data_IF_792394972988
#
_entry.id   IF_792394972988
#
_cell.length_a   1.000
_cell.length_b   1.000
_cell.length_c   1.000
_cell.angle_alpha   90.00
_cell.angle_beta   90.00
_cell.angle_gamma   90.00
#
_symmetry.space_group_name_H-M   'P 1'
#
loop_
_entity.id
_entity.type
_entity.pdbx_description
1 polymer ?
#
# COMPACT_ATOMS: atom_id res chain seq x y z
N UNK A 1 0.02 -11.04 -17.89
CA UNK A 1 0.68 -11.35 -16.56
C UNK A 1 -0.85 -11.49 -15.37
N UNK A 2 -0.21 -12.32 -14.24
CA UNK A 2 -1.42 -12.03 -13.16
C UNK A 2 -1.42 -10.99 -12.28
N UNK A 3 -0.55 -9.91 -12.26
CA UNK A 3 -0.80 -8.57 -11.72
C UNK A 3 -0.68 -7.04 -12.42
N UNK A 4 -0.98 -7.87 -14.02
CA UNK A 4 -1.99 -7.16 -14.90
C UNK A 4 -3.53 -7.21 -14.44
N UNK A 5 -3.73 -8.50 -14.28
CA UNK A 5 -5.27 -8.98 -14.19
C UNK A 5 -6.01 -8.51 -12.76
N UNK A 6 -5.04 -8.41 -11.78
CA UNK A 6 -5.02 -7.64 -10.37
C UNK A 6 -5.51 -6.46 -10.36
N UNK A 7 -4.65 -5.51 -11.04
CA UNK A 7 -4.69 -3.94 -11.51
C UNK A 7 -5.38 -3.77 -12.09
N UNK A 8 -5.95 -4.57 -12.95
CA UNK A 8 -7.23 -4.38 -14.04
C UNK A 8 -8.58 -3.89 -13.74
N UNK A 9 -8.33 -4.89 -12.83
CA UNK A 9 -9.51 -5.11 -11.92
C UNK A 9 -10.62 -4.28 -11.28
N UNK A 10 -9.13 -3.29 -10.12
CA UNK A 10 -9.02 -2.43 -9.31
C UNK A 10 -9.34 -0.98 -9.95
N UNK A 11 -8.17 -1.35 -11.46
CA UNK A 11 -8.86 0.29 -11.62
C UNK A 11 -10.22 0.45 -12.24
N UNK A 12 -10.46 -0.57 -12.98
CA UNK A 12 -12.26 -0.20 -13.79
C UNK A 12 -13.28 0.59 -12.98
N UNK A 13 -12.79 0.47 -11.59
CA UNK A 13 -13.65 0.63 -10.29
C UNK A 13 -13.34 2.30 -9.91
N UNK A 14 -12.00 2.94 -10.32
CA UNK A 14 -11.75 4.31 -9.86
C UNK A 14 -12.14 4.68 -10.88
N UNK A 15 -12.95 6.04 -10.24
CA UNK A 15 -13.72 7.53 -10.78
C UNK A 15 -12.40 8.03 -11.42
N UNK A 16 -12.99 8.94 -12.73
CA UNK A 16 -11.79 9.46 -13.47
C UNK A 16 -10.88 9.86 -12.67
N UNK A 17 -9.74 8.88 -12.90
CA UNK A 17 -8.54 9.41 -11.91
C UNK A 17 -8.22 10.63 -12.94
N UNK A 18 -7.40 11.39 -12.26
CA UNK A 18 -6.38 12.31 -12.84
C UNK A 18 -4.71 11.11 -12.98
N UNK A 19 -4.74 9.63 -12.66
CA UNK A 19 -3.62 9.71 -12.68
C UNK A 19 -3.73 8.00 -13.43
N UNK A 20 -2.43 7.82 -14.89
CA UNK A 20 -1.82 6.70 -15.20
C UNK A 20 -1.65 5.80 -13.89
N UNK A 21 -1.99 4.71 -13.51
CA UNK A 21 -1.73 4.20 -12.59
C UNK A 21 -0.59 2.85 -13.24
N UNK A 22 0.94 2.91 -12.76
CA UNK A 22 1.66 2.18 -13.45
C UNK A 22 2.33 1.32 -12.01
N UNK A 23 1.94 0.13 -11.98
CA UNK A 23 2.47 -1.04 -11.45
C UNK A 23 3.95 -1.88 -11.92
N UNK A 24 4.71 -1.40 -10.69
CA UNK A 24 6.11 -1.96 -11.25
C UNK A 24 6.31 -3.28 -9.99
N UNK A 25 6.78 -4.34 -9.96
CA UNK A 25 7.92 -5.50 -9.59
C UNK A 25 9.00 -4.88 -9.67
N UNK A 26 9.74 -4.83 -8.27
CA UNK A 26 10.96 -4.58 -7.86
C UNK A 26 11.67 -5.63 -7.05
N UNK A 27 13.06 -5.95 -7.48
CA UNK A 27 13.87 -7.03 -6.89
C UNK A 27 13.86 -6.57 -5.61
N UNK A 28 13.72 -7.20 -4.68
CA UNK A 28 14.10 -6.79 -3.19
C UNK A 28 14.02 -7.70 -2.01
N UNK A 29 15.11 -7.95 -1.08
CA UNK A 29 15.00 -8.71 0.02
C UNK A 29 13.58 -8.71 0.86
N UNK A 30 13.53 -7.43 1.02
CA UNK A 30 12.48 -6.54 1.83
C UNK A 30 10.95 -6.85 1.32
N UNK A 31 9.92 -7.05 2.06
CA UNK A 31 8.59 -7.10 1.77
C UNK A 31 8.00 -5.76 2.17
N UNK A 32 8.01 -5.09 0.72
CA UNK A 32 7.01 -3.64 0.74
C UNK A 32 6.48 -3.16 -0.55
N UNK A 33 5.49 -2.18 -0.29
CA UNK A 33 4.95 -1.55 -1.38
C UNK A 33 5.17 -0.32 -1.01
N UNK A 34 5.13 0.62 -1.82
CA UNK A 34 5.03 1.62 -1.76
C UNK A 34 4.55 2.65 -3.07
N UNK A 35 4.08 4.02 -2.63
CA UNK A 35 3.39 4.79 -3.86
C UNK A 35 4.80 5.86 -4.01
N UNK A 36 4.60 6.17 -5.37
CA UNK A 36 5.39 7.57 -5.52
C UNK A 36 4.32 8.54 -6.22
N UNK A 37 4.38 10.11 -6.10
CA UNK A 37 3.91 11.18 -7.13
C UNK A 37 3.54 10.47 -8.54
N UNK A 38 2.67 10.67 -9.14
CA UNK A 38 1.76 10.48 -10.41
C UNK A 38 1.66 8.93 -10.38
N UNK A 39 0.95 8.46 -9.83
CA UNK A 39 0.15 6.82 -9.64
C UNK A 39 0.74 5.85 -10.06
N UNK A 40 2.31 5.78 -9.33
CA UNK A 40 3.66 4.77 -9.84
C UNK A 40 3.40 4.21 -8.60
N UNK A 41 3.53 2.69 -8.32
CA UNK A 41 3.29 1.75 -7.53
C UNK A 41 3.85 0.74 -7.58
N UNK A 42 5.38 0.93 -6.45
CA UNK A 42 6.20 -0.50 -6.64
C UNK A 42 5.47 -1.41 -5.66
N UNK A 43 6.24 -2.28 -6.33
CA UNK A 43 5.97 -3.51 -5.27
C UNK A 43 6.85 -4.92 -5.42
N UNK A 44 7.57 -4.88 -4.19
CA UNK A 44 9.07 -6.58 -4.17
C UNK A 44 8.11 -6.96 -4.38
N UNK A 45 9.04 -7.95 -4.93
CA UNK A 45 8.88 -9.66 -5.11
C UNK A 45 8.49 -10.42 -3.87
N UNK A 46 9.52 -9.67 -2.68
CA UNK A 46 8.79 -10.75 -1.08
C UNK A 46 7.38 -10.30 -1.29
N UNK A 47 7.36 -9.07 -0.95
CA UNK A 47 6.06 -8.95 -0.92
C UNK A 47 4.71 -9.82 -1.71
N UNK A 48 4.94 -9.94 -2.92
CA UNK A 48 4.17 -10.99 -3.53
C UNK A 48 4.14 -12.34 -3.19
N UNK A 49 5.54 -13.16 -2.78
CA UNK A 49 5.43 -14.07 -2.66
C UNK A 49 5.16 -14.24 -1.02
N UNK A 50 4.69 -13.33 -0.24
CA UNK A 50 4.06 -13.42 1.07
C UNK A 50 2.75 -13.55 0.78
N UNK A 51 2.19 -12.56 -0.16
CA UNK A 51 0.67 -12.82 -0.15
C UNK A 51 0.32 -14.28 -0.39
N UNK A 52 -0.72 -15.30 0.09
CA UNK A 52 -1.11 -16.09 0.52
C UNK A 52 -2.21 -15.85 -0.98
N UNK A 53 -2.80 -14.80 -1.54
CA UNK A 53 -3.56 -15.33 -2.42
C UNK A 53 -3.49 -14.26 -3.15
N UNK A 54 -4.49 -14.12 -4.26
CA UNK A 54 -3.56 -12.74 -5.52
C UNK A 54 -5.09 -11.37 -4.76
N UNK A 55 -6.24 -12.10 -3.66
CA UNK A 55 -7.29 -11.02 -2.97
C UNK A 55 -5.82 -10.19 -1.88
N UNK A 56 -5.28 -10.64 -0.97
CA UNK A 56 -4.24 -10.33 -0.41
C UNK A 56 -3.36 -9.03 -1.25
N UNK A 57 -2.71 -9.50 -2.43
CA UNK A 57 -1.79 -8.60 -3.05
C UNK A 57 -3.11 -7.34 -3.39
N UNK A 58 -4.22 -7.68 -4.18
CA UNK A 58 -5.19 -6.79 -4.08
C UNK A 58 -5.79 -5.87 -2.98
N UNK A 59 -5.84 -6.53 -2.21
CA UNK A 59 -5.50 -5.13 -0.48
C UNK A 59 -4.88 -4.41 -0.42
N UNK A 60 -3.11 -4.78 -0.81
CA UNK A 60 -2.38 -3.74 -0.28
C UNK A 60 -2.09 -3.05 -1.70
N UNK A 61 -2.13 -3.43 -2.60
CA UNK A 61 -2.49 -2.40 -3.94
C UNK A 61 -3.11 -1.67 -3.88
N UNK A 62 -5.08 -2.04 -3.47
CA UNK A 62 -5.96 -0.90 -2.89
C UNK A 62 -5.30 0.04 -2.36
N UNK A 63 -5.04 -0.17 -1.30
CA UNK A 63 -4.19 0.71 0.19
C UNK A 63 -3.32 1.60 -0.83
N UNK A 64 -2.32 0.97 -1.39
CA UNK A 64 -1.19 2.09 -1.84
C UNK A 64 -2.27 3.09 -3.12
N UNK A 65 -3.15 2.57 -3.74
CA UNK A 65 -4.25 3.53 -4.64
C UNK A 65 -4.39 4.62 -3.92
N UNK A 66 -5.06 3.95 -2.66
CA UNK A 66 -5.84 5.38 -1.45
C UNK A 66 -4.97 6.34 -1.65
N UNK A 67 -3.48 5.79 -1.00
CA UNK A 67 -2.80 6.85 -0.83
C UNK A 67 -2.36 8.12 -1.72
N UNK A 68 -2.52 7.28 -2.82
CA UNK A 68 -2.29 8.04 -4.77
C UNK A 68 -3.73 9.28 -4.60
N UNK A 69 -5.21 8.54 -4.01
CA UNK A 69 -5.95 9.37 -4.39
C UNK A 69 -6.27 10.40 -3.56
N UNK A 70 -5.97 10.11 -2.45
CA UNK A 70 -6.24 10.81 -1.48
C UNK A 70 -5.05 12.06 -0.73
N UNK A 71 -3.76 12.01 -2.21
CA UNK A 71 -2.62 12.21 -1.66
C UNK A 71 -1.92 12.31 -1.10
N UNK A 72 -1.87 11.62 -0.11
CA UNK A 72 -1.39 11.25 1.09
C UNK A 72 0.21 11.24 1.05
N UNK A 73 0.98 10.80 -0.04
CA UNK A 73 2.21 10.47 -0.50
C UNK A 73 2.67 12.25 -0.89
N UNK A 74 2.20 13.09 -1.17
CA UNK A 74 2.32 14.14 -2.14
C UNK A 74 2.29 15.03 -0.39
N UNK A 75 1.32 15.15 0.27
CA UNK A 75 1.34 16.01 1.49
C UNK A 75 2.43 15.55 2.52
N UNK A 76 2.83 14.60 2.38
CA UNK A 76 3.67 14.21 2.95
C UNK A 76 5.06 14.56 2.65
N UNK A 77 5.80 14.18 1.52
CA UNK A 77 6.77 14.54 0.72
C UNK A 77 6.57 17.15 1.00
N UNK A 78 5.69 17.64 0.94
CA UNK A 78 5.48 18.83 1.18
C UNK A 78 5.66 19.52 2.57
N UNK A 79 5.32 18.66 3.78
CA UNK A 79 5.79 18.66 4.98
C UNK A 79 6.84 18.23 5.06
N UNK A 80 7.66 17.53 4.73
CA UNK A 80 8.98 17.52 4.94
C UNK A 80 9.90 18.39 4.76
N UNK A 81 9.81 18.57 2.95
CA UNK A 81 10.00 19.86 2.47
C UNK A 81 10.21 20.87 2.97
N UNK A 82 8.99 21.36 3.46
CA UNK A 82 8.83 22.68 4.14
C UNK A 82 9.64 22.44 5.54
N UNK A 83 9.47 21.20 6.21
CA UNK A 83 10.56 21.70 7.59
C UNK A 83 11.84 21.85 6.95
N UNK A 84 12.46 20.78 5.96
CA UNK A 84 13.67 21.05 5.73
C UNK A 84 14.08 22.15 5.45
N UNK A 85 13.80 23.07 4.55
CA UNK A 85 13.75 24.39 3.80
C UNK A 85 13.70 25.03 5.49
N UNK A 86 13.30 25.15 6.04
CA UNK A 86 13.08 25.44 7.45
C UNK A 86 14.27 25.57 8.32
N UNK A 87 14.25 24.37 8.10
CA UNK A 87 15.78 24.08 9.04
C UNK A 87 17.01 24.97 8.34
N UNK A 88 17.12 24.64 7.10
CA UNK A 88 17.90 24.86 6.22
C UNK A 88 18.03 26.19 6.13
N UNK A 89 17.47 27.37 6.28
CA UNK A 89 17.07 28.72 6.59
C UNK A 89 17.82 29.10 7.64
N UNK A 90 17.78 28.26 8.62
CA UNK A 90 17.95 28.34 10.32
C UNK A 90 19.76 28.07 10.61
N UNK A 91 20.02 26.94 9.82
CA UNK A 91 21.15 26.42 10.28
C UNK A 91 21.95 27.18 8.92
N UNK A 92 21.49 27.50 8.03
CA UNK A 92 22.80 27.73 7.28
C UNK A 92 23.27 26.56 6.21
N UNK A 93 22.53 25.47 6.06
CA UNK A 93 22.89 24.64 5.58
C UNK A 93 23.29 23.74 4.40
N UNK A 94 23.74 23.44 3.63
CA UNK A 94 24.44 22.73 2.12
C UNK A 94 23.29 22.11 1.66
N UNK A 95 23.40 21.36 0.13
CA UNK A 95 22.86 21.00 -0.69
C UNK A 95 22.34 19.24 0.07
N UNK A 96 23.43 19.46 0.45
CA UNK A 96 23.70 17.34 0.93
C UNK A 96 22.64 17.46 2.06
N UNK A 97 22.24 17.83 3.11
CA UNK A 97 21.26 18.13 3.90
C UNK A 97 19.85 17.75 2.94
N UNK A 98 19.48 18.37 1.61
CA UNK A 98 18.07 18.00 1.17
C UNK A 98 18.07 16.68 0.53
N UNK A 99 19.46 15.86 0.60
CA UNK A 99 19.61 14.60 -0.49
C UNK A 99 19.30 13.33 0.67
N UNK A 100 20.08 14.11 1.72
CA UNK A 100 19.11 13.20 2.68
C UNK A 100 17.77 12.94 3.28
N UNK A 101 17.87 14.20 3.26
CA UNK A 101 15.53 14.38 3.73
C UNK A 101 15.22 13.90 2.74
N UNK A 102 15.56 13.99 1.47
CA UNK A 102 14.67 12.98 0.33
C UNK A 102 14.46 11.38 1.29
N UNK A 103 16.09 10.93 1.13
CA UNK A 103 15.76 9.51 1.71
C UNK A 103 14.74 9.50 3.23
N UNK A 104 14.65 10.19 4.32
CA UNK A 104 14.08 9.98 5.78
C UNK A 104 12.58 10.09 4.96
N UNK A 105 12.43 11.21 4.04
CA UNK A 105 10.77 11.24 3.20
C UNK A 105 9.98 9.74 3.18
N UNK A 106 10.71 9.45 2.35
CA UNK A 106 10.78 8.36 1.86
C UNK A 106 10.49 6.95 2.59
N UNK A 107 10.93 6.98 3.68
CA UNK A 107 11.24 6.10 4.75
C UNK A 107 9.86 6.45 6.03
N UNK A 108 9.65 7.88 5.94
CA UNK A 108 8.74 8.34 6.92
C UNK A 108 7.37 7.63 6.89
N UNK A 109 6.86 7.48 8.32
CA UNK A 109 5.33 6.53 8.47
C UNK A 109 4.32 7.50 7.54
N UNK A 110 2.91 7.52 7.31
CA UNK A 110 2.10 7.95 7.56
C UNK A 110 1.23 7.80 8.93
N UNK A 111 0.54 9.28 8.91
CA UNK A 111 -0.14 9.44 10.39
C UNK A 111 -1.12 7.92 10.41
N UNK A 112 -1.85 7.90 11.66
CA UNK A 112 -3.01 7.11 11.78
C UNK A 112 -4.27 7.34 11.11
N UNK A 113 -4.54 8.68 10.97
CA UNK A 113 -5.55 9.32 10.09
C UNK A 113 -5.58 8.68 8.82
N UNK A 114 -4.38 8.98 7.94
CA UNK A 114 -4.47 8.83 6.74
C UNK A 114 -4.38 7.08 6.49
N UNK A 115 -3.99 6.48 7.41
CA UNK A 115 -3.69 4.12 7.21
C UNK A 115 -5.48 4.65 7.31
N UNK A 116 -6.31 5.31 8.02
CA UNK A 116 -7.53 5.19 8.33
C UNK A 116 -7.99 5.21 7.19
N UNK A 117 -8.01 6.81 6.53
CA UNK A 117 -8.60 7.06 5.57
C UNK A 117 -8.09 6.27 3.83
N UNK A 118 -6.95 5.58 3.69
CA UNK A 118 -6.67 4.85 2.90
C UNK A 118 -7.36 3.47 3.42
N UNK A 119 -7.40 2.79 4.51
CA UNK A 119 -8.14 2.03 4.68
C UNK A 119 -9.70 1.81 3.89
N UNK A 120 -10.28 2.58 4.62
CA UNK A 120 -11.78 2.75 4.31
C UNK A 120 -11.75 3.33 2.95
N UNK A 121 -10.81 3.86 2.06
CA UNK A 121 -10.79 3.79 0.41
C UNK A 121 -10.76 2.46 -0.04
N UNK A 122 -9.60 1.52 0.52
CA UNK A 122 -9.10 0.37 0.08
C UNK A 122 -10.36 -0.49 0.19
N UNK A 123 -10.96 -0.27 1.52
CA UNK A 123 -12.37 -1.57 1.46
C UNK A 123 -13.37 -0.92 0.61
N UNK A 124 -13.90 0.06 0.23
CA UNK A 124 -14.58 0.15 -0.81
C UNK A 124 -14.28 -0.04 -2.43
N UNK A 125 -13.01 0.25 -2.59
CA UNK A 125 -12.44 -0.02 -3.83
C UNK A 125 -12.53 -1.59 -4.11
N UNK A 126 -11.75 -2.41 -2.94
CA UNK A 126 -11.97 -3.66 -3.23
C UNK A 126 -13.57 -4.07 -3.08
N UNK A 127 -14.63 -3.83 -2.50
CA UNK A 127 -15.76 -4.00 -3.03
C UNK A 127 -16.51 -4.36 -3.96
N UNK A 128 -16.26 -2.64 -4.65
CA UNK A 128 -16.95 -2.51 -6.14
C UNK A 128 -16.19 -3.24 -7.01
N UNK A 129 -14.75 -3.91 -6.65
CA UNK A 129 -14.01 -4.56 -7.67
C UNK A 129 -14.61 -6.29 -7.21
N UNK A 130 -15.64 -6.62 -6.61
CA UNK A 130 -16.23 -7.75 -6.48
C UNK A 130 -14.93 -8.32 -5.67
N UNK A 131 -14.00 -8.29 -4.47
CA UNK A 131 -13.26 -8.44 -3.87
C UNK A 131 -13.74 -8.21 -2.43
N UNK A 132 -13.61 -9.11 -1.30
CA UNK A 132 -13.32 -9.22 -0.61
C UNK A 132 -12.84 -8.31 0.36
N UNK A 133 -13.56 -6.83 0.57
CA UNK A 133 -12.41 -6.44 2.24
C UNK A 133 -11.74 -6.87 2.87
N UNK A 134 -12.17 -8.07 3.32
CA UNK A 134 -11.76 -9.00 4.74
C UNK A 134 -9.96 -9.16 4.62
N UNK A 135 -9.37 -9.27 2.72
CA UNK A 135 -8.66 -9.55 2.42
C UNK A 135 -7.67 -8.72 3.37
N UNK A 136 -7.67 -7.54 3.43
CA UNK A 136 -6.97 -6.45 4.36
C UNK A 136 -6.96 -7.64 5.74
N UNK A 137 -7.63 -7.82 6.15
CA UNK A 137 -7.47 -8.25 7.46
C UNK A 137 -6.58 -10.16 7.34
N UNK A 138 -6.76 -10.48 6.30
CA UNK A 138 -6.03 -11.80 6.45
C UNK A 138 -4.45 -11.34 6.13
N UNK A 139 -4.11 -10.27 5.29
CA UNK A 139 -2.46 -9.84 5.08
C UNK A 139 -2.43 -9.81 6.52
N UNK A 140 -3.40 -8.86 7.24
CA UNK A 140 -2.35 -8.28 8.46
C UNK A 140 -1.98 -9.24 9.40
N UNK A 141 -3.31 -10.29 9.46
CA UNK A 141 -3.14 -11.87 9.95
C UNK A 141 -2.24 -12.60 9.87
N UNK A 142 -1.87 -12.75 8.70
CA UNK A 142 -0.68 -13.18 8.04
C UNK A 142 0.75 -13.07 9.32
N UNK A 143 0.78 -11.79 9.02
CA UNK A 143 2.29 -10.63 9.33
C UNK A 143 2.09 -10.67 10.91
N UNK A 144 0.76 -11.06 11.81
CA UNK A 144 1.21 -11.50 13.33
C UNK A 144 0.89 -12.63 13.56
N UNK A 145 0.65 -13.42 12.87
CA UNK A 145 0.91 -14.91 13.23
C UNK A 145 2.45 -15.41 12.52
N UNK A 146 3.20 -14.56 11.57
CA UNK A 146 4.39 -15.42 11.44
C UNK A 146 5.38 -14.67 12.63
N UNK A 147 4.69 -13.81 13.50
CA UNK A 147 5.52 -12.81 14.17
C UNK A 147 6.34 -11.58 13.83
N UNK A 148 6.01 -10.93 12.65
CA UNK A 148 7.06 -10.42 11.65
C UNK A 148 6.75 -8.83 11.69
N UNK A 149 5.94 -8.78 13.10
CA UNK A 149 5.27 -7.12 13.61
C UNK A 149 6.46 -6.35 13.70
N UNK A 150 7.78 -6.53 13.89
CA UNK A 150 8.97 -6.42 14.38
C UNK A 150 10.19 -6.26 13.23
N UNK A 151 9.62 -7.31 12.51
CA UNK A 151 10.85 -7.61 11.73
C UNK A 151 11.42 -6.64 10.71
N UNK A 152 12.63 -6.34 11.01
CA UNK A 152 13.17 -5.48 10.55
C UNK A 152 13.08 -5.10 8.55
N UNK A 153 12.90 -6.43 8.04
CA UNK A 153 12.49 -7.15 6.53
C UNK A 153 11.12 -6.68 6.28
N UNK A 154 10.02 -5.82 7.30
CA UNK A 154 8.91 -5.70 6.53
C UNK A 154 8.62 -4.26 6.53
N UNK A 155 9.34 -3.57 5.89
CA UNK A 155 9.87 -2.09 5.72
C UNK A 155 8.31 -1.56 5.36
N UNK A 156 7.19 -2.48 4.85
CA UNK A 156 5.88 -2.15 4.39
C UNK A 156 5.19 -1.67 6.09
N UNK A 157 5.54 -2.51 7.21
CA UNK A 157 5.24 -1.89 8.32
C UNK A 157 5.97 -0.39 8.69
N UNK A 158 7.15 -0.19 8.63
CA UNK A 158 7.48 0.64 8.82
C UNK A 158 6.96 2.45 8.49
N UNK A 159 6.19 2.41 7.28
CA UNK A 159 5.66 3.63 6.31
C UNK A 159 4.45 3.36 7.00
N UNK A 160 3.51 1.77 6.83
CA UNK A 160 2.06 1.72 7.42
C UNK A 160 2.21 1.00 8.20
N UNK A 161 2.21 1.85 9.64
CA UNK A 161 1.65 1.04 10.76
C UNK A 161 0.96 0.33 10.99
N UNK A 162 0.85 -0.78 11.74
CA UNK A 162 0.53 -2.01 11.91
C UNK A 162 -0.26 -1.76 12.89
N UNK A 163 -1.84 -1.90 13.44
CA UNK A 163 -2.58 -2.01 14.83
C UNK A 163 -3.56 -3.07 14.63
N UNK A 164 -4.30 -3.64 15.83
CA UNK A 164 -5.42 -4.66 15.46
C UNK A 164 -6.84 -3.98 15.01
N UNK A 165 -6.75 -2.48 15.16
CA UNK A 165 -7.88 -2.01 14.93
C UNK A 165 -8.12 -1.82 13.46
N UNK A 166 -6.50 -2.33 12.56
CA UNK A 166 -7.04 -1.75 11.16
C UNK A 166 -7.57 -3.27 10.89
N UNK A 167 -6.84 -4.24 11.40
CA UNK A 167 -7.80 -5.76 11.55
C UNK A 167 -9.30 -5.99 11.84
N UNK A 168 -9.80 -4.97 12.85
CA UNK A 168 -10.80 -5.05 13.59
C UNK A 168 -11.68 -4.33 12.28
N UNK A 169 -11.25 -3.11 11.68
CA UNK A 169 -12.09 -2.55 10.70
C UNK A 169 -12.63 -3.00 9.84
N UNK A 170 -11.39 -3.89 8.91
CA UNK A 170 -11.66 -4.61 7.54
C UNK A 170 -12.25 -6.26 7.94
N UNK A 171 -12.67 -6.48 9.08
CA UNK A 171 -13.38 -7.48 9.64
C UNK A 171 -15.08 -7.11 9.89
N UNK A 172 -15.25 -6.02 10.60
CA UNK A 172 -16.41 -5.18 10.59
C UNK A 172 -17.13 -4.31 9.43
N UNK A 173 -16.48 -4.15 8.51
CA UNK A 173 -16.96 -3.68 6.92
C UNK A 173 -18.20 -4.03 6.77
N UNK A 174 -18.89 -3.33 6.74
CA UNK A 174 -20.13 -3.67 6.50
C UNK A 174 -20.54 -3.44 4.61
N UNK A 175 -20.18 -4.72 3.77
CA UNK A 175 -20.56 -4.86 2.64
C UNK A 175 -21.85 -4.14 2.33
N UNK A 176 -22.36 -3.88 0.87
CA UNK A 176 -23.43 -4.10 -0.17
C UNK A 176 -24.43 -5.40 0.57
N UNK A 177 -25.58 -4.94 0.35
CA UNK A 177 -26.51 -6.29 0.44
C UNK A 177 -26.40 -6.82 -0.89
N UNK A 178 -26.55 -8.51 -0.55
CA UNK A 178 -26.30 -9.01 -1.75
C UNK A 178 -24.98 -9.18 -2.15
N UNK A 179 -23.65 -8.58 -1.70
CA UNK A 179 -22.43 -8.78 -2.24
C UNK A 179 -21.87 -9.81 -2.13
N UNK A 180 -21.01 -10.32 -3.25
CA UNK A 180 -20.68 -11.81 -3.06
C UNK A 180 -19.42 -11.45 -4.05
N UNK A 181 -18.24 -12.08 -3.27
CA UNK A 181 -16.98 -12.08 -3.76
C UNK A 181 -16.43 -13.19 -4.69
N UNK A 182 -15.75 -12.58 -5.70
CA UNK A 182 -15.59 -13.06 -7.53
C UNK A 182 -13.65 -13.59 -7.31
N UNK A 183 -13.66 -14.77 -6.74
CA UNK A 183 -12.48 -14.65 -6.51
C UNK A 183 -11.50 -14.63 -8.58
N UNK A 184 -10.67 -14.36 -7.97
CA UNK A 184 -9.59 -14.61 -9.56
C UNK A 184 -9.24 -15.44 -10.01
N UNK A 185 -9.67 -16.01 -11.18
CA UNK A 185 -9.20 -17.31 -11.74
C UNK A 185 -7.31 -17.55 -12.24
N UNK A 186 -6.80 -17.51 -11.32
CA UNK A 186 -5.25 -17.22 -11.12
C UNK A 186 -4.38 -18.02 -10.27
N UNK A 187 -3.81 -19.49 -11.08
CA UNK A 187 -2.86 -20.37 -10.25
C UNK A 187 -1.51 -19.47 -9.41
N UNK A 188 -2.26 -18.94 -8.24
CA UNK A 188 -1.22 -17.85 -7.65
C UNK A 188 0.35 -18.92 -6.47
N UNK A 189 -0.22 -20.29 -6.65
CA UNK A 189 0.70 -20.99 -6.56
C UNK A 189 1.83 -21.11 -7.69
N UNK A 190 1.66 -21.34 -8.68
CA UNK A 190 2.38 -21.06 -10.22
C UNK A 190 3.26 -20.10 -10.24
N UNK A 191 2.18 -19.04 -9.78
CA UNK A 191 2.67 -17.46 -10.35
C UNK A 191 3.90 -17.15 -9.50
N UNK A 192 3.85 -17.92 -8.49
CA UNK A 192 4.72 -17.78 -6.66
C UNK A 192 6.28 -18.67 -7.49
N UNK A 193 6.07 -19.90 -7.78
CA UNK A 193 6.84 -20.37 -8.07
C UNK A 193 7.83 -19.57 -8.95
N UNK A 194 7.44 -19.56 -10.16
CA UNK A 194 8.00 -18.55 -11.34
C UNK A 194 8.64 -17.14 -10.99
N UNK A 195 7.87 -16.42 -10.14
CA UNK A 195 8.74 -15.26 -9.44
C UNK A 195 10.21 -15.68 -8.82
#
# INVERSE_FOLDING_TARGET
>A
SAMWGISSRLKKQIPISEHDYKIKIIESEMINAFTIPGGRIYISKELILFCESPEQLAAVLAHEIAHVEKRHTVSRILKEFTISLLLSIISGADTVLLSELWKTTISSSFNRKQEQESDEYAMDLLEKSNISPRAIAAFFRKLNRENLDYDEKVEFLMSHPHNNSRIKRSLEYKTSKGFKPIPFDLDWKSIREDL
#
